data_IF_641259427948
#
_entry.id   IF_641259427948
#
_cell.length_a   1.000
_cell.length_b   1.000
_cell.length_c   1.000
_cell.angle_alpha   90.00
_cell.angle_beta   90.00
_cell.angle_gamma   90.00
#
_symmetry.space_group_name_H-M   'P 1'
#
loop_
_entity.id
_entity.type
_entity.pdbx_description
1 polymer ?
#
# COMPACT_ATOMS: atom_id res chain seq x y z
N UNK A 1 13.70 0.23 6.15
CA UNK A 1 12.51 -0.65 6.38
C UNK A 1 12.46 -1.76 5.33
N UNK A 2 11.66 -1.57 4.29
CA UNK A 2 11.51 -2.56 3.22
C UNK A 2 11.20 -1.83 1.93
N UNK A 3 11.54 -2.41 0.78
CA UNK A 3 11.42 -1.68 -0.49
C UNK A 3 9.98 -1.68 -0.99
N UNK A 4 9.68 -0.84 -1.99
CA UNK A 4 8.28 -0.74 -2.45
C UNK A 4 7.71 -2.03 -2.98
N UNK A 5 8.50 -2.83 -3.69
CA UNK A 5 7.99 -4.07 -4.26
C UNK A 5 7.38 -4.95 -3.18
N UNK A 6 8.02 -5.01 -2.00
CA UNK A 6 7.47 -5.79 -0.89
C UNK A 6 6.15 -5.19 -0.44
N UNK A 7 6.09 -3.86 -0.29
CA UNK A 7 4.87 -3.23 0.17
C UNK A 7 3.74 -3.42 -0.82
N UNK A 8 4.04 -3.39 -2.13
CA UNK A 8 2.99 -3.53 -3.14
C UNK A 8 2.36 -4.91 -3.12
N UNK A 9 3.01 -5.89 -2.49
CA UNK A 9 2.41 -7.21 -2.33
C UNK A 9 1.24 -7.20 -1.35
N UNK A 10 1.14 -6.18 -0.51
CA UNK A 10 0.07 -6.07 0.48
C UNK A 10 -1.12 -5.38 -0.18
N UNK A 11 -2.28 -6.02 -0.13
CA UNK A 11 -3.49 -5.53 -0.78
C UNK A 11 -4.70 -5.78 0.12
N UNK A 12 -5.70 -4.93 -0.03
CA UNK A 12 -6.93 -5.10 0.74
C UNK A 12 -7.64 -6.38 0.30
N UNK A 13 -8.12 -7.14 1.30
CA UNK A 13 -8.85 -8.38 1.06
C UNK A 13 -9.98 -8.45 2.08
N UNK A 14 -11.11 -7.85 1.74
CA UNK A 14 -12.27 -7.93 2.61
C UNK A 14 -12.11 -7.05 3.83
N UNK A 15 -12.35 -7.63 5.01
CA UNK A 15 -12.29 -6.88 6.25
C UNK A 15 -10.90 -6.31 6.52
N UNK A 16 -9.87 -6.86 5.90
CA UNK A 16 -8.51 -6.43 6.17
C UNK A 16 -7.61 -6.43 4.96
N UNK A 17 -6.57 -7.27 4.98
CA UNK A 17 -5.52 -7.24 3.97
C UNK A 17 -5.09 -8.67 3.64
N UNK A 18 -4.13 -8.77 2.73
CA UNK A 18 -3.54 -10.04 2.33
C UNK A 18 -2.21 -9.78 1.66
N UNK A 19 -1.48 -10.87 1.38
CA UNK A 19 -0.11 -10.76 0.92
C UNK A 19 0.14 -11.72 -0.24
N UNK A 20 0.62 -11.17 -1.35
CA UNK A 20 1.00 -11.98 -2.51
C UNK A 20 2.44 -12.46 -2.30
N UNK A 21 2.58 -13.69 -1.79
CA UNK A 21 3.91 -14.26 -1.64
C UNK A 21 4.55 -14.49 -3.00
N UNK A 22 3.79 -15.02 -3.94
CA UNK A 22 4.26 -15.22 -5.31
C UNK A 22 3.12 -14.88 -6.26
N UNK A 23 3.35 -14.89 -7.57
CA UNK A 23 2.27 -14.51 -8.51
C UNK A 23 1.00 -15.31 -8.35
N UNK A 24 1.04 -16.47 -7.71
CA UNK A 24 -0.13 -17.31 -7.54
C UNK A 24 -0.44 -17.65 -6.08
N UNK A 25 0.48 -17.39 -5.16
CA UNK A 25 0.27 -17.71 -3.75
C UNK A 25 -0.11 -16.45 -3.00
N UNK A 26 -1.19 -16.53 -2.22
CA UNK A 26 -1.77 -15.37 -1.55
C UNK A 26 -2.16 -15.78 -0.14
N UNK A 27 -1.39 -15.32 0.85
CA UNK A 27 -1.65 -15.63 2.25
C UNK A 27 -2.48 -14.51 2.86
N UNK A 28 -3.33 -14.87 3.81
CA UNK A 28 -4.18 -13.90 4.49
C UNK A 28 -4.70 -14.55 5.78
N UNK A 29 -5.67 -13.89 6.42
CA UNK A 29 -6.29 -14.38 7.63
C UNK A 29 -7.67 -14.96 7.31
N UNK A 30 -7.97 -16.11 7.91
CA UNK A 30 -9.24 -16.78 7.62
C UNK A 30 -10.42 -15.89 7.96
N UNK A 31 -10.28 -14.99 8.92
CA UNK A 31 -11.41 -14.20 9.39
C UNK A 31 -11.71 -13.00 8.51
N UNK A 32 -10.72 -12.48 7.77
CA UNK A 32 -10.95 -11.33 6.91
C UNK A 32 -11.53 -11.72 5.56
N UNK A 33 -11.71 -13.01 5.30
CA UNK A 33 -12.21 -13.43 3.99
C UNK A 33 -13.60 -12.86 3.78
N UNK A 34 -13.90 -12.26 2.63
CA UNK A 34 -15.25 -11.71 2.40
C UNK A 34 -16.29 -12.81 2.40
N UNK A 35 -17.54 -12.40 2.56
CA UNK A 35 -18.66 -13.33 2.62
C UNK A 35 -19.27 -13.56 1.24
N UNK A 40 -12.86 -14.21 -5.67
CA UNK A 40 -11.70 -13.49 -5.17
C UNK A 40 -10.79 -13.07 -6.32
N UNK A 41 -10.46 -11.78 -6.39
CA UNK A 41 -9.62 -11.25 -7.45
C UNK A 41 -10.14 -11.67 -8.82
N UNK A 42 -11.46 -11.71 -8.95
CA UNK A 42 -12.08 -12.15 -10.18
C UNK A 42 -11.81 -13.61 -10.48
N UNK A 43 -12.03 -14.47 -9.49
CA UNK A 43 -11.82 -15.91 -9.64
C UNK A 43 -12.92 -16.64 -8.91
N UNK A 44 -13.50 -17.71 -9.48
CA UNK A 44 -14.50 -18.48 -8.74
C UNK A 44 -13.91 -19.05 -7.46
N UNK A 45 -14.66 -18.92 -6.36
CA UNK A 45 -14.20 -19.47 -5.09
C UNK A 45 -13.95 -20.98 -5.21
N UNK A 46 -14.62 -21.64 -6.14
CA UNK A 46 -14.37 -23.07 -6.36
C UNK A 46 -13.03 -23.28 -7.06
N UNK A 47 -12.68 -22.39 -8.00
CA UNK A 47 -11.45 -22.53 -8.76
C UNK A 47 -10.21 -22.32 -7.90
N UNK A 48 -10.34 -21.72 -6.72
CA UNK A 48 -9.21 -21.40 -5.88
C UNK A 48 -8.92 -22.58 -4.95
N UNK A 49 -7.63 -22.90 -4.79
CA UNK A 49 -7.20 -23.98 -3.89
C UNK A 49 -6.96 -23.36 -2.51
N UNK A 50 -7.97 -23.42 -1.66
CA UNK A 50 -7.90 -22.83 -0.33
C UNK A 50 -7.30 -23.85 0.63
N UNK A 51 -6.43 -23.38 1.52
CA UNK A 51 -5.90 -24.18 2.61
C UNK A 51 -5.91 -23.35 3.88
N UNK A 52 -6.27 -23.97 5.00
CA UNK A 52 -6.36 -23.27 6.28
C UNK A 52 -5.63 -24.07 7.36
N UNK A 53 -4.95 -23.35 8.24
CA UNK A 53 -4.26 -23.94 9.39
C UNK A 53 -4.47 -22.99 10.57
N UNK A 54 -5.67 -22.98 11.09
CA UNK A 54 -6.05 -22.04 12.15
C UNK A 54 -6.63 -20.76 11.55
N UNK A 55 -5.99 -19.63 11.86
CA UNK A 55 -6.37 -18.35 11.27
C UNK A 55 -5.47 -17.98 10.09
N UNK A 56 -4.76 -18.95 9.52
CA UNK A 56 -3.90 -18.75 8.37
C UNK A 56 -4.60 -19.33 7.15
N UNK A 57 -4.77 -18.52 6.11
CA UNK A 57 -5.40 -18.95 4.87
C UNK A 57 -4.43 -18.76 3.73
N UNK A 58 -4.09 -19.86 3.05
CA UNK A 58 -3.20 -19.84 1.89
C UNK A 58 -4.02 -20.17 0.64
N UNK A 59 -4.04 -19.24 -0.31
CA UNK A 59 -4.78 -19.40 -1.56
C UNK A 59 -3.80 -19.55 -2.70
N UNK A 60 -3.82 -20.72 -3.34
CA UNK A 60 -3.06 -20.94 -4.57
C UNK A 60 -4.04 -20.91 -5.74
N UNK A 61 -3.82 -19.96 -6.65
CA UNK A 61 -4.73 -19.76 -7.77
C UNK A 61 -4.26 -20.56 -8.98
N UNK A 62 -5.18 -20.93 -9.88
CA UNK A 62 -4.79 -21.75 -11.04
C UNK A 62 -3.96 -20.98 -12.06
N UNK A 63 -4.15 -19.67 -12.16
CA UNK A 63 -3.45 -18.84 -13.12
C UNK A 63 -2.64 -17.77 -12.40
N UNK A 64 -1.38 -17.54 -12.77
CA UNK A 64 -0.64 -16.41 -12.19
C UNK A 64 -1.37 -15.10 -12.40
N UNK A 65 -1.82 -14.50 -11.30
CA UNK A 65 -2.53 -13.23 -11.35
C UNK A 65 -1.56 -12.06 -11.23
N UNK A 66 -0.69 -12.09 -10.24
CA UNK A 66 0.23 -10.99 -9.93
C UNK A 66 1.57 -11.26 -10.61
N UNK A 67 1.64 -10.93 -11.89
CA UNK A 67 2.83 -11.22 -12.68
C UNK A 67 3.95 -10.22 -12.44
N UNK A 68 3.64 -9.05 -11.85
CA UNK A 68 4.66 -8.04 -11.60
C UNK A 68 5.63 -8.48 -10.51
N UNK A 69 5.17 -9.29 -9.56
CA UNK A 69 5.98 -9.66 -8.41
C UNK A 69 6.75 -10.95 -8.71
N UNK A 70 7.60 -11.33 -7.77
CA UNK A 70 8.46 -12.50 -7.85
C UNK A 70 8.05 -13.48 -6.75
N UNK A 71 8.68 -14.64 -6.72
CA UNK A 71 8.52 -15.54 -5.60
C UNK A 71 9.37 -15.12 -4.42
N UNK A 72 8.88 -15.42 -3.22
CA UNK A 72 9.55 -15.04 -1.98
C UNK A 72 9.44 -16.19 -0.99
N UNK A 73 10.43 -16.28 -0.10
CA UNK A 73 10.49 -17.39 0.84
C UNK A 73 9.40 -17.23 1.90
N UNK A 74 8.62 -18.30 2.09
CA UNK A 74 7.57 -18.35 3.10
C UNK A 74 7.90 -19.45 4.09
N UNK A 75 8.00 -19.09 5.36
CA UNK A 75 8.37 -20.03 6.41
C UNK A 75 7.32 -20.07 7.51
N UNK A 76 7.38 -21.13 8.31
CA UNK A 76 6.47 -21.31 9.44
C UNK A 76 7.05 -20.54 10.62
N UNK A 77 6.69 -19.26 10.73
CA UNK A 77 7.15 -18.46 11.84
C UNK A 77 8.65 -18.21 11.78
N UNK A 78 9.20 -17.88 12.95
CA UNK A 78 10.62 -17.61 13.10
C UNK A 78 11.05 -18.13 14.46
N UNK A 79 12.32 -18.50 14.63
CA UNK A 79 12.79 -18.91 15.95
C UNK A 79 12.56 -17.83 16.99
N UNK A 80 12.48 -18.26 18.24
CA UNK A 80 12.17 -17.35 19.33
C UNK A 80 13.27 -16.31 19.48
N UNK A 81 12.87 -15.04 19.61
CA UNK A 81 13.78 -13.93 19.73
C UNK A 81 13.99 -13.15 18.46
N UNK A 82 13.59 -13.71 17.31
CA UNK A 82 13.72 -12.98 16.05
C UNK A 82 12.91 -11.70 16.11
N UNK A 83 13.44 -10.64 15.51
CA UNK A 83 12.78 -9.35 15.41
C UNK A 83 12.25 -9.23 13.99
N UNK A 84 10.96 -9.46 13.81
CA UNK A 84 10.31 -9.32 12.52
C UNK A 84 9.70 -7.93 12.39
N UNK A 85 9.32 -7.59 11.16
CA UNK A 85 8.68 -6.31 10.87
C UNK A 85 7.26 -6.59 10.37
N UNK A 86 6.27 -6.22 11.17
CA UNK A 86 4.88 -6.26 10.74
C UNK A 86 4.62 -5.07 9.83
N UNK A 87 4.32 -5.35 8.55
CA UNK A 87 4.13 -4.30 7.55
C UNK A 87 2.65 -3.95 7.47
N UNK A 88 2.26 -2.92 8.22
CA UNK A 88 0.86 -2.52 8.31
C UNK A 88 0.57 -1.46 7.26
N UNK A 89 -0.50 -1.67 6.50
CA UNK A 89 -1.09 -0.64 5.66
C UNK A 89 -2.43 -0.24 6.28
N UNK A 90 -2.63 1.06 6.45
CA UNK A 90 -3.93 1.53 6.91
C UNK A 90 -4.77 2.00 5.72
N UNK A 91 -6.09 1.89 5.80
CA UNK A 91 -6.92 2.27 4.65
C UNK A 91 -6.70 3.69 4.19
N UNK A 92 -6.15 4.56 5.03
CA UNK A 92 -5.86 5.94 4.63
C UNK A 92 -4.67 6.04 3.70
N UNK A 93 -3.94 4.94 3.47
CA UNK A 93 -2.76 4.92 2.64
C UNK A 93 -1.47 4.86 3.41
N UNK A 94 -1.47 5.35 4.65
CA UNK A 94 -0.25 5.40 5.46
C UNK A 94 0.36 4.02 5.62
N UNK A 95 1.69 4.00 5.76
CA UNK A 95 2.44 2.77 6.01
C UNK A 95 2.97 2.79 7.44
N UNK A 96 2.90 1.64 8.10
CA UNK A 96 3.32 1.52 9.50
C UNK A 96 4.12 0.23 9.69
N UNK A 97 5.40 0.25 9.35
CA UNK A 97 6.29 -0.88 9.74
C UNK A 97 6.51 -0.86 11.25
N UNK A 98 6.15 -1.97 11.90
CA UNK A 98 6.29 -2.12 13.34
C UNK A 98 7.19 -3.31 13.64
N UNK A 99 8.21 -3.07 14.46
CA UNK A 99 9.09 -4.15 14.88
C UNK A 99 8.39 -5.03 15.90
N UNK A 100 8.59 -6.34 15.78
CA UNK A 100 7.98 -7.31 16.69
C UNK A 100 9.01 -8.36 17.07
N UNK A 101 9.18 -8.56 18.38
CA UNK A 101 10.06 -9.63 18.88
C UNK A 101 9.22 -10.89 18.97
N UNK A 102 9.42 -11.79 18.00
CA UNK A 102 8.62 -13.02 17.96
C UNK A 102 8.91 -13.89 19.17
N UNK A 103 7.86 -14.38 19.82
CA UNK A 103 8.00 -15.29 20.93
C UNK A 103 7.60 -16.70 20.56
N UNK A 104 7.04 -17.45 21.50
CA UNK A 104 6.63 -18.82 21.24
C UNK A 104 5.17 -18.85 20.80
N UNK A 105 4.68 -20.04 20.49
CA UNK A 105 3.30 -20.21 20.07
C UNK A 105 2.39 -20.31 21.29
N UNK A 106 1.24 -19.62 21.21
CA UNK A 106 0.30 -19.57 22.31
C UNK A 106 -1.11 -19.59 21.77
N UNK A 107 -2.08 -19.57 22.68
CA UNK A 107 -3.50 -19.55 22.35
C UNK A 107 -4.19 -18.61 23.32
N UNK A 108 -5.10 -17.78 22.81
CA UNK A 108 -5.74 -16.78 23.65
C UNK A 108 -7.15 -16.48 23.14
N UNK A 109 -7.93 -15.87 24.02
CA UNK A 109 -9.28 -15.42 23.69
C UNK A 109 -9.26 -13.91 23.45
N UNK A 110 -9.76 -13.48 22.31
CA UNK A 110 -9.97 -12.06 22.04
C UNK A 110 -11.20 -11.92 21.15
N UNK A 111 -12.14 -11.06 21.57
CA UNK A 111 -13.37 -10.83 20.84
C UNK A 111 -14.18 -12.12 20.71
N UNK A 112 -14.32 -12.84 21.82
CA UNK A 112 -15.08 -14.08 21.82
C UNK A 112 -14.60 -15.07 20.79
N UNK A 113 -13.28 -15.25 20.70
CA UNK A 113 -12.70 -16.07 19.63
C UNK A 113 -11.35 -16.59 20.13
N UNK A 114 -11.19 -17.92 20.11
CA UNK A 114 -9.94 -18.55 20.52
C UNK A 114 -8.98 -18.55 19.33
N UNK A 115 -7.87 -17.83 19.47
CA UNK A 115 -6.94 -17.60 18.38
C UNK A 115 -5.61 -18.26 18.69
N UNK A 116 -4.96 -18.78 17.66
CA UNK A 116 -3.67 -19.43 17.81
C UNK A 116 -2.70 -18.97 16.74
N UNK A 117 -1.45 -18.79 17.15
CA UNK A 117 -0.41 -18.36 16.23
C UNK A 117 0.86 -18.13 17.00
N UNK A 118 1.89 -17.63 16.28
CA UNK A 118 3.16 -17.33 16.93
C UNK A 118 3.05 -15.96 17.58
N UNK A 119 3.08 -15.94 18.91
CA UNK A 119 3.06 -14.67 19.62
C UNK A 119 4.26 -13.82 19.26
N UNK A 120 4.02 -12.52 19.15
CA UNK A 120 5.09 -11.55 19.06
C UNK A 120 4.74 -10.36 19.93
N UNK A 121 5.66 -9.40 19.99
CA UNK A 121 5.42 -8.20 20.75
C UNK A 121 5.97 -6.98 20.04
N UNK A 122 5.16 -5.93 19.99
CA UNK A 122 5.58 -4.67 19.40
C UNK A 122 6.53 -3.95 20.33
N UNK A 123 7.60 -3.40 19.78
CA UNK A 123 8.63 -2.71 20.53
C UNK A 123 8.62 -1.23 20.18
N UNK A 124 9.27 -0.43 21.02
CA UNK A 124 9.34 1.01 20.80
C UNK A 124 9.94 1.33 19.43
N UNK A 133 2.23 3.41 16.80
CA UNK A 133 1.12 3.65 17.73
C UNK A 133 0.59 2.34 18.29
N UNK A 134 -0.05 1.55 17.44
CA UNK A 134 -0.65 0.29 17.84
C UNK A 134 -1.51 -0.30 16.75
N UNK A 135 -1.80 -1.60 16.86
CA UNK A 135 -2.53 -2.31 15.83
C UNK A 135 -4.05 -2.16 16.03
N UNK A 136 -4.78 -2.50 14.98
CA UNK A 136 -6.24 -2.48 14.96
C UNK A 136 -6.73 -3.73 14.26
N UNK A 137 -7.97 -4.15 14.50
CA UNK A 137 -8.51 -5.33 13.82
C UNK A 137 -8.53 -5.19 12.30
N UNK A 138 -8.65 -3.96 11.80
CA UNK A 138 -8.58 -3.74 10.36
C UNK A 138 -7.22 -4.01 9.75
N UNK A 139 -6.19 -4.15 10.58
CA UNK A 139 -4.83 -4.41 10.12
C UNK A 139 -4.54 -5.89 9.89
N UNK A 140 -5.46 -6.77 10.24
CA UNK A 140 -5.22 -8.20 10.07
C UNK A 140 -5.07 -8.54 8.58
N UNK A 141 -4.26 -9.54 8.30
CA UNK A 141 -3.93 -9.93 6.95
C UNK A 141 -2.57 -9.46 6.49
N UNK A 142 -1.97 -8.49 7.17
CA UNK A 142 -0.68 -7.95 6.78
C UNK A 142 0.45 -8.89 7.21
N UNK A 143 1.61 -8.77 6.59
CA UNK A 143 2.67 -9.76 6.80
C UNK A 143 3.68 -9.40 7.89
N UNK A 144 4.18 -10.45 8.54
CA UNK A 144 5.40 -10.37 9.34
C UNK A 144 6.57 -10.79 8.45
N UNK A 145 7.58 -9.93 8.35
CA UNK A 145 8.69 -10.13 7.44
C UNK A 145 9.99 -9.78 8.14
N UNK A 146 11.01 -10.61 7.93
CA UNK A 146 12.35 -10.32 8.41
C UNK A 146 13.35 -10.73 7.34
N UNK A 147 14.39 -9.91 7.17
CA UNK A 147 15.37 -10.12 6.12
C UNK A 147 16.47 -11.06 6.58
N UNK A 148 16.83 -12.01 5.72
CA UNK A 148 17.85 -13.00 5.99
C UNK A 148 18.90 -12.90 4.89
N UNK A 149 19.92 -12.09 5.12
CA UNK A 149 20.92 -11.80 4.10
C UNK A 149 20.35 -10.85 3.07
N UNK A 150 20.25 -11.32 1.83
CA UNK A 150 19.61 -10.55 0.77
C UNK A 150 18.13 -10.90 0.60
N UNK A 151 17.72 -12.10 1.00
CA UNK A 151 16.36 -12.56 0.78
C UNK A 151 15.43 -12.02 1.86
N UNK A 152 14.31 -11.43 1.42
CA UNK A 152 13.22 -11.14 2.35
C UNK A 152 12.41 -12.39 2.59
N UNK A 153 11.92 -12.56 3.81
CA UNK A 153 11.30 -13.79 4.27
C UNK A 153 10.00 -13.46 4.98
N UNK A 154 8.91 -14.13 4.58
CA UNK A 154 7.61 -14.00 5.22
C UNK A 154 7.47 -15.14 6.21
N UNK A 155 6.98 -14.83 7.41
CA UNK A 155 6.80 -15.83 8.45
C UNK A 155 5.35 -16.08 8.78
N UNK A 156 4.44 -15.23 8.35
CA UNK A 156 3.03 -15.41 8.66
C UNK A 156 2.27 -14.12 8.41
N UNK A 157 1.11 -14.03 9.07
CA UNK A 157 0.16 -12.95 8.84
C UNK A 157 -0.44 -12.52 10.18
N UNK A 158 -0.71 -11.23 10.30
CA UNK A 158 -1.36 -10.71 11.51
C UNK A 158 -2.80 -11.19 11.57
N UNK A 159 -3.19 -11.69 12.73
CA UNK A 159 -4.53 -12.25 12.93
C UNK A 159 -5.25 -11.73 14.16
N UNK A 160 -4.56 -11.24 15.18
CA UNK A 160 -5.19 -10.80 16.41
C UNK A 160 -4.23 -9.91 17.18
N UNK A 161 -4.76 -9.23 18.20
CA UNK A 161 -3.98 -8.34 19.04
C UNK A 161 -4.66 -8.24 20.39
N UNK A 162 -3.86 -8.17 21.45
CA UNK A 162 -4.41 -8.08 22.79
C UNK A 162 -5.18 -6.78 22.97
N UNK A 163 -6.10 -6.79 23.94
CA UNK A 163 -7.01 -5.66 24.12
C UNK A 163 -6.25 -4.37 24.37
N UNK A 164 -5.34 -4.38 25.34
CA UNK A 164 -4.56 -3.19 25.64
C UNK A 164 -3.07 -3.41 25.45
N UNK A 165 -2.64 -4.66 25.44
CA UNK A 165 -1.23 -4.96 25.39
C UNK A 165 -0.65 -4.87 23.99
N UNK A 166 0.68 -4.91 23.94
CA UNK A 166 1.42 -4.93 22.69
C UNK A 166 1.65 -6.36 22.20
N UNK A 167 1.06 -7.35 22.87
CA UNK A 167 1.11 -8.72 22.37
C UNK A 167 0.32 -8.81 21.07
N UNK A 168 0.87 -9.57 20.11
CA UNK A 168 0.26 -9.74 18.80
C UNK A 168 0.46 -11.17 18.35
N UNK A 169 -0.49 -11.68 17.58
CA UNK A 169 -0.48 -13.05 17.10
C UNK A 169 -0.15 -13.05 15.63
N UNK A 170 0.74 -13.95 15.21
CA UNK A 170 1.13 -14.11 13.82
C UNK A 170 0.68 -15.49 13.35
N UNK A 171 -0.34 -15.53 12.51
CA UNK A 171 -0.78 -16.78 11.92
C UNK A 171 0.35 -17.40 11.11
N UNK A 172 0.64 -18.68 11.39
CA UNK A 172 1.78 -19.38 10.80
C UNK A 172 1.28 -20.57 9.96
N UNK A 173 2.23 -21.41 9.55
CA UNK A 173 1.93 -22.59 8.76
C UNK A 173 1.24 -22.21 7.46
N UNK B 1 13.80 3.78 -6.60
CA UNK B 1 14.36 5.16 -6.48
C UNK B 1 13.44 6.04 -5.65
N UNK B 2 12.13 5.80 -5.75
CA UNK B 2 11.13 6.51 -4.95
C UNK B 2 10.82 5.68 -3.71
N UNK B 3 10.96 6.22 -2.50
CA UNK B 3 10.81 5.39 -1.30
C UNK B 3 9.35 5.08 -1.04
N UNK B 4 9.07 4.06 -0.21
CA UNK B 4 7.67 3.68 0.02
C UNK B 4 6.80 4.83 0.49
N UNK B 5 7.35 5.73 1.32
CA UNK B 5 6.54 6.82 1.87
C UNK B 5 5.94 7.67 0.76
N UNK B 6 6.67 7.89 -0.33
CA UNK B 6 6.14 8.70 -1.42
C UNK B 6 5.11 7.93 -2.21
N UNK B 7 5.28 6.61 -2.33
CA UNK B 7 4.26 5.78 -2.97
C UNK B 7 2.98 5.79 -2.15
N UNK B 8 3.10 5.70 -0.83
CA UNK B 8 1.92 5.69 0.03
C UNK B 8 1.08 6.95 -0.14
N UNK B 9 1.68 8.05 -0.63
CA UNK B 9 0.90 9.26 -0.87
C UNK B 9 -0.13 9.07 -1.96
N UNK B 10 0.14 8.19 -2.93
CA UNK B 10 -0.78 7.97 -4.04
C UNK B 10 -1.93 7.11 -3.55
N UNK B 11 -3.14 7.62 -3.66
CA UNK B 11 -4.35 6.95 -3.18
C UNK B 11 -5.40 7.00 -4.27
N UNK B 12 -6.11 5.90 -4.46
CA UNK B 12 -7.14 5.84 -5.48
C UNK B 12 -8.27 6.82 -5.15
N UNK B 13 -8.74 7.53 -6.17
CA UNK B 13 -9.77 8.53 -5.99
C UNK B 13 -10.72 8.49 -7.18
N UNK B 14 -12.01 8.34 -6.89
CA UNK B 14 -13.00 8.35 -7.95
C UNK B 14 -12.76 7.24 -8.95
N UNK B 15 -12.50 7.61 -10.21
CA UNK B 15 -12.27 6.66 -11.28
C UNK B 15 -10.80 6.36 -11.51
N UNK B 16 -9.91 7.07 -10.83
CA UNK B 16 -8.49 6.85 -11.01
C UNK B 16 -7.68 7.01 -9.74
N UNK B 17 -6.88 8.07 -9.66
CA UNK B 17 -5.95 8.23 -8.54
C UNK B 17 -5.80 9.71 -8.22
N UNK B 18 -5.12 9.98 -7.11
CA UNK B 18 -4.75 11.32 -6.73
C UNK B 18 -3.48 11.27 -5.91
N UNK B 19 -3.10 12.36 -5.27
CA UNK B 19 -1.79 12.42 -4.63
C UNK B 19 -1.81 13.39 -3.46
N UNK B 20 -1.16 13.00 -2.37
CA UNK B 20 -1.05 13.82 -1.18
C UNK B 20 0.22 14.66 -1.24
N UNK B 21 0.07 15.97 -1.22
CA UNK B 21 1.22 16.86 -1.11
C UNK B 21 1.56 17.13 0.36
N UNK B 22 0.54 17.15 1.23
CA UNK B 22 0.68 17.41 2.65
C UNK B 22 -0.43 16.69 3.40
N UNK B 23 -0.45 16.76 4.74
CA UNK B 23 -1.58 16.16 5.47
C UNK B 23 -2.93 16.73 5.06
N UNK B 24 -2.95 17.88 4.39
CA UNK B 24 -4.19 18.57 4.09
C UNK B 24 -4.36 18.93 2.61
N UNK B 25 -3.34 18.77 1.78
CA UNK B 25 -3.42 19.11 0.36
C UNK B 25 -3.39 17.83 -0.48
N UNK B 26 -4.33 17.72 -1.41
CA UNK B 26 -4.49 16.52 -2.23
C UNK B 26 -4.82 16.94 -3.65
N UNK B 27 -4.04 16.43 -4.61
CA UNK B 27 -4.16 16.82 -6.02
C UNK B 27 -4.58 15.61 -6.84
N UNK B 28 -5.27 15.89 -7.95
CA UNK B 28 -5.77 14.86 -8.84
C UNK B 28 -6.15 15.53 -10.16
N UNK B 29 -6.72 14.74 -11.07
CA UNK B 29 -7.25 15.24 -12.33
C UNK B 29 -8.76 15.41 -12.23
N UNK B 30 -9.31 16.23 -13.12
CA UNK B 30 -10.72 16.57 -13.02
C UNK B 30 -11.64 15.48 -13.61
N UNK B 31 -11.12 14.62 -14.48
CA UNK B 31 -11.94 13.58 -15.08
C UNK B 31 -12.16 12.39 -14.16
N UNK B 32 -11.49 12.33 -13.02
CA UNK B 32 -11.71 11.25 -12.05
C UNK B 32 -12.57 11.70 -10.88
N UNK B 33 -12.75 12.99 -10.68
CA UNK B 33 -13.60 13.51 -9.60
C UNK B 33 -15.04 13.04 -9.85
N UNK B 34 -15.64 12.26 -8.93
CA UNK B 34 -17.02 11.80 -9.11
C UNK B 34 -18.04 12.93 -9.20
N UNK B 40 -16.09 13.08 0.37
CA UNK B 40 -14.66 12.99 0.07
C UNK B 40 -13.85 12.66 1.32
N UNK B 41 -13.38 11.41 1.40
CA UNK B 41 -12.46 10.99 2.47
C UNK B 41 -13.09 11.19 3.84
N UNK B 42 -14.42 11.14 3.91
CA UNK B 42 -15.14 11.38 5.14
C UNK B 42 -15.49 12.84 5.40
N UNK B 43 -14.89 13.77 4.65
CA UNK B 43 -15.14 15.19 4.85
C UNK B 43 -16.27 15.64 3.94
N UNK B 44 -17.19 16.48 4.41
CA UNK B 44 -18.27 16.95 3.53
C UNK B 44 -17.72 17.58 2.26
N UNK B 45 -18.43 17.38 1.15
CA UNK B 45 -18.01 17.97 -0.11
C UNK B 45 -18.08 19.49 -0.08
N UNK B 46 -18.77 20.07 0.91
CA UNK B 46 -18.85 21.51 1.04
C UNK B 46 -17.79 22.08 1.97
N UNK B 47 -17.23 21.25 2.86
CA UNK B 47 -16.19 21.68 3.79
C UNK B 47 -14.80 21.60 3.17
N UNK B 48 -14.70 21.57 1.84
CA UNK B 48 -13.43 21.43 1.14
C UNK B 48 -13.28 22.60 0.18
N UNK B 49 -12.03 22.99 -0.06
CA UNK B 49 -11.69 23.97 -1.10
C UNK B 49 -11.36 23.19 -2.37
N UNK B 50 -12.20 23.35 -3.40
CA UNK B 50 -11.98 22.72 -4.70
C UNK B 50 -11.66 23.85 -5.68
N UNK B 51 -10.41 23.91 -6.13
CA UNK B 51 -9.94 24.95 -7.04
C UNK B 51 -9.45 24.26 -8.32
N UNK B 52 -10.40 23.82 -9.14
CA UNK B 52 -10.07 23.27 -10.44
C UNK B 52 -9.28 24.28 -11.25
N UNK B 53 -8.34 23.79 -12.06
CA UNK B 53 -7.45 24.66 -12.82
C UNK B 53 -7.13 24.05 -14.17
N UNK B 54 -8.12 23.40 -14.79
CA UNK B 54 -7.96 22.87 -16.13
C UNK B 54 -7.36 21.48 -16.16
N UNK B 55 -8.22 20.46 -16.01
CA UNK B 55 -7.80 19.05 -15.93
C UNK B 55 -6.90 18.79 -14.73
N UNK B 56 -6.76 19.77 -13.84
CA UNK B 56 -5.98 19.65 -12.61
C UNK B 56 -6.82 20.24 -11.50
N UNK B 57 -6.77 19.61 -10.32
CA UNK B 57 -7.61 20.03 -9.22
C UNK B 57 -6.88 19.87 -7.90
N UNK B 58 -7.04 20.87 -7.03
CA UNK B 58 -6.45 20.86 -5.70
C UNK B 58 -7.56 20.81 -4.66
N UNK B 59 -7.41 19.95 -3.66
CA UNK B 59 -8.38 19.75 -2.60
C UNK B 59 -7.71 20.01 -1.26
N UNK B 60 -8.21 20.99 -0.53
CA UNK B 60 -7.61 21.42 0.74
C UNK B 60 -8.63 21.20 1.86
N UNK B 61 -8.25 20.36 2.86
CA UNK B 61 -9.14 20.03 3.95
C UNK B 61 -8.88 20.93 5.16
N UNK B 62 -9.91 21.23 5.96
CA UNK B 62 -9.67 22.09 7.14
C UNK B 62 -8.86 21.41 8.22
N UNK B 63 -8.82 20.08 8.24
CA UNK B 63 -8.07 19.32 9.22
C UNK B 63 -7.12 18.38 8.51
N UNK B 64 -5.90 18.20 9.02
CA UNK B 64 -4.99 17.22 8.42
C UNK B 64 -5.62 15.83 8.36
N UNK B 65 -5.44 15.17 7.23
CA UNK B 65 -5.88 13.80 7.04
C UNK B 65 -4.70 12.83 7.03
N UNK B 66 -3.62 13.18 6.35
CA UNK B 66 -2.42 12.34 6.26
C UNK B 66 -1.30 12.96 7.08
N UNK B 67 -1.45 12.89 8.41
CA UNK B 67 -0.44 13.45 9.30
C UNK B 67 0.90 12.72 9.19
N UNK B 68 0.91 11.53 8.60
CA UNK B 68 2.16 10.80 8.40
C UNK B 68 3.03 11.43 7.33
N UNK B 69 2.50 12.37 6.55
CA UNK B 69 3.12 12.83 5.32
C UNK B 69 3.72 14.21 5.56
N UNK B 70 4.94 14.41 5.08
CA UNK B 70 5.61 15.69 5.21
C UNK B 70 5.21 16.60 4.04
N UNK B 71 5.38 17.90 4.24
CA UNK B 71 5.08 18.86 3.21
C UNK B 71 6.10 18.78 2.09
N UNK B 72 5.66 18.40 0.89
CA UNK B 72 6.53 18.28 -0.27
C UNK B 72 6.24 19.40 -1.25
N UNK B 73 7.29 19.85 -1.94
CA UNK B 73 7.19 21.00 -2.84
C UNK B 73 6.44 20.61 -4.09
N UNK B 74 5.42 21.40 -4.44
CA UNK B 74 4.66 21.24 -5.68
C UNK B 74 4.92 22.47 -6.54
N UNK B 75 5.57 22.26 -7.68
CA UNK B 75 5.80 23.32 -8.64
C UNK B 75 4.86 23.15 -9.84
N UNK B 76 4.80 24.19 -10.68
CA UNK B 76 3.93 24.14 -11.85
C UNK B 76 4.33 23.02 -12.78
N UNK B 77 5.59 22.99 -13.18
CA UNK B 77 6.08 21.94 -14.07
C UNK B 77 7.53 21.60 -13.82
N UNK B 78 8.19 21.07 -14.86
CA UNK B 78 9.61 20.77 -14.76
C UNK B 78 10.37 21.49 -15.86
N UNK B 79 11.54 22.07 -15.57
CA UNK B 79 12.34 22.65 -16.65
C UNK B 79 12.51 21.68 -17.79
N UNK B 80 12.51 22.20 -19.01
CA UNK B 80 12.62 21.36 -20.19
C UNK B 80 13.88 20.49 -20.11
N UNK B 81 13.69 19.18 -20.31
CA UNK B 81 14.77 18.22 -20.21
C UNK B 81 14.84 17.48 -18.89
N UNK B 82 14.00 17.82 -17.93
CA UNK B 82 14.00 17.13 -16.65
C UNK B 82 13.38 15.75 -16.80
N UNK B 83 14.06 14.74 -16.29
CA UNK B 83 13.60 13.35 -16.46
C UNK B 83 12.69 13.07 -15.27
N UNK B 84 11.43 13.47 -15.43
CA UNK B 84 10.43 13.20 -14.40
C UNK B 84 10.08 11.72 -14.37
N UNK B 85 9.38 11.31 -13.32
CA UNK B 85 8.99 9.92 -13.11
C UNK B 85 7.49 9.85 -12.88
N UNK B 86 6.77 9.28 -13.84
CA UNK B 86 5.32 9.11 -13.74
C UNK B 86 5.04 7.90 -12.84
N UNK B 87 4.54 8.16 -11.63
CA UNK B 87 4.31 7.11 -10.65
C UNK B 87 2.88 6.60 -10.76
N UNK B 88 2.69 5.60 -11.64
CA UNK B 88 1.38 5.02 -11.88
C UNK B 88 1.17 3.85 -10.94
N UNK B 89 0.03 3.85 -10.25
CA UNK B 89 -0.46 2.69 -9.53
C UNK B 89 -1.57 2.03 -10.33
N UNK B 90 -1.73 0.72 -10.15
CA UNK B 90 -2.76 -0.05 -10.81
C UNK B 90 -3.67 -0.69 -9.76
N UNK B 91 -4.90 -1.06 -10.14
CA UNK B 91 -5.81 -1.66 -9.15
C UNK B 91 -5.28 -2.95 -8.54
N UNK B 92 -4.49 -3.72 -9.29
CA UNK B 92 -3.95 -4.97 -8.77
C UNK B 92 -2.93 -4.76 -7.67
N UNK B 93 -2.46 -3.53 -7.46
CA UNK B 93 -1.42 -3.24 -6.50
C UNK B 93 -0.05 -3.02 -7.12
N UNK B 94 0.11 -3.31 -8.41
CA UNK B 94 1.39 -3.13 -9.07
C UNK B 94 1.81 -1.66 -9.03
N UNK B 95 3.10 -1.44 -8.84
CA UNK B 95 3.70 -0.11 -8.93
C UNK B 95 4.41 -0.01 -10.28
N UNK B 96 4.07 1.02 -11.07
CA UNK B 96 4.56 1.18 -12.44
C UNK B 96 5.28 2.51 -12.57
N UNK B 97 6.55 2.58 -12.15
CA UNK B 97 7.34 3.79 -12.42
C UNK B 97 7.73 3.87 -13.88
N UNK B 98 7.65 5.07 -14.44
CA UNK B 98 7.91 5.28 -15.86
C UNK B 98 8.73 6.56 -16.02
N UNK B 99 9.91 6.41 -16.60
CA UNK B 99 10.77 7.56 -16.85
C UNK B 99 10.19 8.41 -17.97
N UNK B 100 9.95 9.69 -17.70
CA UNK B 100 9.40 10.63 -18.66
C UNK B 100 10.35 11.81 -18.82
N UNK B 101 10.62 12.16 -20.08
CA UNK B 101 11.63 13.18 -20.37
C UNK B 101 11.10 14.59 -20.21
N UNK B 102 9.80 14.81 -20.43
CA UNK B 102 9.21 16.13 -20.26
C UNK B 102 9.77 17.10 -21.30
N UNK B 117 7.98 20.29 -19.59
CA UNK B 117 7.41 20.38 -18.26
C UNK B 117 5.93 20.05 -18.24
N UNK B 118 5.35 19.90 -19.43
CA UNK B 118 3.91 19.66 -19.55
C UNK B 118 3.60 18.48 -20.47
N UNK B 119 4.47 18.22 -21.45
CA UNK B 119 4.36 17.07 -22.34
C UNK B 119 5.61 16.21 -22.17
N UNK B 120 5.43 14.89 -22.16
CA UNK B 120 6.50 13.99 -21.82
C UNK B 120 6.66 12.85 -22.80
N UNK B 121 7.90 12.36 -22.91
CA UNK B 121 8.25 11.23 -23.77
C UNK B 121 8.73 10.10 -22.89
N UNK B 122 8.04 8.97 -22.93
CA UNK B 122 8.47 7.81 -22.15
C UNK B 122 9.76 7.24 -22.72
N UNK B 123 10.50 6.54 -21.86
CA UNK B 123 11.82 6.03 -22.21
C UNK B 123 11.82 4.50 -22.30
N UNK B 137 -8.64 3.69 -19.30
CA UNK B 137 -7.35 3.46 -18.65
C UNK B 137 -7.44 3.52 -17.14
N UNK B 138 -7.83 4.68 -16.61
CA UNK B 138 -7.94 4.85 -15.18
C UNK B 138 -6.66 5.19 -14.47
N UNK B 139 -5.60 5.53 -15.20
CA UNK B 139 -4.35 5.97 -14.59
C UNK B 139 -4.32 7.45 -14.29
N UNK B 140 -5.22 8.24 -14.88
CA UNK B 140 -5.20 9.68 -14.72
C UNK B 140 -5.24 10.05 -13.25
N UNK B 141 -4.52 11.13 -12.90
CA UNK B 141 -4.40 11.59 -11.54
C UNK B 141 -3.08 11.23 -10.88
N UNK B 142 -2.41 10.20 -11.36
CA UNK B 142 -1.12 9.82 -10.80
C UNK B 142 -0.11 10.96 -10.98
N UNK B 143 0.80 11.15 -10.04
CA UNK B 143 1.63 12.35 -10.03
C UNK B 143 2.87 12.22 -10.91
N UNK B 144 3.54 13.35 -11.08
CA UNK B 144 4.84 13.44 -11.75
C UNK B 144 5.85 13.99 -10.75
N UNK B 145 6.95 13.26 -10.56
CA UNK B 145 7.94 13.61 -9.56
C UNK B 145 9.31 13.70 -10.23
N UNK B 146 10.16 14.57 -9.72
CA UNK B 146 11.56 14.62 -10.11
C UNK B 146 12.38 15.11 -8.93
N UNK B 147 13.54 14.49 -8.73
CA UNK B 147 14.36 14.75 -7.56
C UNK B 147 15.35 15.88 -7.83
N UNK B 148 15.41 16.83 -6.91
CA UNK B 148 16.27 18.01 -7.04
C UNK B 148 16.92 18.24 -5.68
N UNK B 149 18.21 17.99 -5.59
CA UNK B 149 18.83 17.99 -4.28
C UNK B 149 18.25 16.86 -3.45
N UNK B 150 18.41 16.99 -2.13
CA UNK B 150 17.90 15.99 -1.18
C UNK B 150 16.41 16.15 -0.89
N UNK B 151 15.62 16.52 -1.90
CA UNK B 151 14.19 16.76 -1.71
C UNK B 151 13.47 16.52 -3.03
N UNK B 152 12.30 15.89 -2.95
CA UNK B 152 11.48 15.60 -4.12
C UNK B 152 10.62 16.81 -4.48
N UNK B 153 10.09 16.80 -5.71
CA UNK B 153 9.27 17.87 -6.23
C UNK B 153 8.15 17.26 -7.07
N UNK B 154 6.91 17.67 -6.80
CA UNK B 154 5.77 17.30 -7.62
C UNK B 154 5.59 18.39 -8.67
N UNK B 155 5.13 17.99 -9.86
CA UNK B 155 4.98 18.92 -10.97
C UNK B 155 3.62 18.82 -11.65
N UNK B 156 2.75 17.93 -11.22
CA UNK B 156 1.44 17.80 -11.82
C UNK B 156 0.93 16.38 -11.70
N UNK B 157 -0.08 16.07 -12.52
CA UNK B 157 -0.76 14.78 -12.47
C UNK B 157 -0.99 14.26 -13.89
N UNK B 158 -1.19 12.95 -13.97
CA UNK B 158 -1.43 12.30 -15.25
C UNK B 158 -2.80 12.69 -15.81
N UNK B 159 -2.81 13.18 -17.05
CA UNK B 159 -4.03 13.63 -17.72
C UNK B 159 -4.48 12.69 -18.82
N UNK B 160 -3.59 12.31 -19.73
CA UNK B 160 -3.94 11.40 -20.81
C UNK B 160 -2.66 10.94 -21.51
N UNK B 161 -2.77 9.85 -22.25
CA UNK B 161 -1.64 9.29 -22.97
C UNK B 161 -2.16 8.34 -24.05
N UNK B 162 -1.46 8.31 -25.18
CA UNK B 162 -1.82 7.45 -26.30
C UNK B 162 -0.81 7.58 -27.43
N UNK B 166 3.80 6.43 -27.08
CA UNK B 166 4.79 6.78 -26.08
C UNK B 166 4.47 8.13 -25.43
N UNK B 167 3.47 8.81 -25.98
CA UNK B 167 3.14 10.17 -25.55
C UNK B 167 2.53 10.17 -24.16
N UNK B 168 2.78 11.24 -23.42
CA UNK B 168 2.20 11.43 -22.08
C UNK B 168 2.03 12.93 -21.84
N UNK B 169 1.04 13.27 -21.01
CA UNK B 169 0.72 14.66 -20.71
C UNK B 169 0.55 14.79 -19.20
N UNK B 170 0.97 15.95 -18.68
CA UNK B 170 0.98 16.22 -17.24
C UNK B 170 0.25 17.52 -16.97
N UNK B 171 -0.84 17.43 -16.21
CA UNK B 171 -1.60 18.62 -15.84
C UNK B 171 -0.79 19.51 -14.92
N UNK B 172 -0.92 20.81 -15.10
CA UNK B 172 -0.16 21.79 -14.34
C UNK B 172 -1.07 22.52 -13.36
N UNK B 173 -0.44 23.24 -12.43
CA UNK B 173 -1.13 23.90 -11.31
C UNK B 173 -2.56 24.33 -11.65
#
# INVERSE_FOLDING_TARGET
MAPPSIWSRIVNFGSGWGFWVSPSLFITSTHVIPQGTQEFFGVPTKQIQIHKSGEFCRLRFPKPIRTDVTGMILEEGAPEGTVATLLIKRPTGELMPLAARMGTHATMKIQGRTVGGQMGMLLTGSNAKSMDLGTTPGDCGCPYIYKRGNDYVVIGVHTAAARGGNTVICATQGSEGEAMLE
MAPPSIWSRIVNFGSGWGFWVSPSLFITSTHVIPQGTQEFFGVPTKQIQIHKSGEFCRLRFPKPIRTDVTGMILEEGAPEGTVATLLIKRPTGELMPLAARMGTHATMKIQGRTVGGQMGMLLTGSNAKSMDLGTTPGDCGCPYIYKRGNDYVVIGVHTAAARGGNTVICATQGSEGEAMLE
#
